data_IF_908961022018
#
_entry.id   IF_908961022018
#
_cell.length_a   1.000
_cell.length_b   1.000
_cell.length_c   1.000
_cell.angle_alpha   90.00
_cell.angle_beta   90.00
_cell.angle_gamma   90.00
#
_symmetry.space_group_name_H-M   'P 1'
#
loop_
_entity.id
_entity.type
_entity.pdbx_description
1 polymer ?
#
# COMPACT_ATOMS: atom_id res chain seq x y z
N UNK A 1 31.25 14.61 -22.44
CA UNK A 1 30.10 15.19 -22.16
C UNK A 1 29.50 15.00 -22.88
N UNK A 2 29.17 15.74 -24.17
CA UNK A 2 27.85 15.04 -25.06
C UNK A 2 27.61 13.65 -25.67
N UNK A 3 28.47 12.75 -25.47
CA UNK A 3 28.44 11.48 -25.43
C UNK A 3 27.88 10.49 -24.19
N UNK A 4 27.87 11.08 -23.33
CA UNK A 4 27.22 10.86 -22.34
C UNK A 4 25.80 11.19 -21.98
N UNK A 5 25.47 12.19 -22.73
CA UNK A 5 24.31 13.16 -22.68
C UNK A 5 23.26 11.85 -23.80
N UNK A 6 23.62 11.66 -24.93
CA UNK A 6 23.37 10.87 -25.51
C UNK A 6 23.02 9.64 -25.58
N UNK A 7 24.00 8.82 -24.37
CA UNK A 7 23.53 7.57 -24.24
C UNK A 7 22.57 8.03 -23.01
N UNK A 8 22.58 8.16 -21.86
CA UNK A 8 21.63 8.35 -20.99
C UNK A 8 20.31 8.64 -21.69
N UNK A 9 20.13 9.64 -22.82
CA UNK A 9 18.67 10.09 -22.68
C UNK A 9 18.37 8.71 -23.98
N UNK A 10 19.03 7.63 -24.41
CA UNK A 10 18.50 7.25 -25.39
C UNK A 10 18.00 5.62 -24.62
N UNK A 11 18.97 5.11 -23.60
CA UNK A 11 18.57 4.20 -22.44
C UNK A 11 17.45 4.73 -21.53
N UNK A 12 17.48 5.65 -21.47
CA UNK A 12 15.92 6.25 -20.18
C UNK A 12 14.98 6.31 -21.35
N UNK A 13 14.59 6.57 -22.59
CA UNK A 13 13.59 6.47 -23.72
C UNK A 13 13.17 4.87 -24.23
N UNK A 14 14.55 4.24 -23.98
CA UNK A 14 13.73 2.72 -24.38
C UNK A 14 13.19 2.23 -22.42
N UNK A 15 13.40 2.61 -22.20
CA UNK A 15 12.40 1.97 -20.17
C UNK A 15 11.65 3.08 -20.00
N UNK A 16 11.51 4.27 -20.05
CA UNK A 16 10.27 4.96 -19.88
C UNK A 16 9.07 4.44 -19.95
N UNK A 17 8.79 3.58 -21.43
CA UNK A 17 7.55 3.34 -21.57
C UNK A 17 7.06 1.82 -20.62
N UNK A 18 7.83 1.24 -20.10
CA UNK A 18 7.58 0.29 -19.38
C UNK A 18 7.89 0.05 -17.62
N UNK A 19 8.52 1.71 -17.45
CA UNK A 19 8.34 1.56 -15.78
C UNK A 19 7.47 2.22 -15.64
N UNK A 20 6.53 1.96 -14.74
CA UNK A 20 5.33 2.11 -14.09
C UNK A 20 5.59 3.83 -13.28
N UNK A 21 6.46 3.83 -12.53
CA UNK A 21 7.40 4.88 -11.75
C UNK A 21 8.64 5.58 -12.14
N UNK A 22 8.44 7.04 -11.66
CA UNK A 22 9.79 7.84 -12.18
C UNK A 22 10.52 7.56 -11.55
N UNK A 23 10.77 6.94 -10.15
CA UNK A 23 11.35 6.78 -9.20
C UNK A 23 12.76 5.65 -9.28
N UNK A 24 12.29 4.48 -10.17
CA UNK A 24 13.35 3.69 -10.69
C UNK A 24 14.22 4.05 -11.89
N UNK A 25 13.36 5.19 -12.65
CA UNK A 25 14.44 6.11 -13.83
C UNK A 25 15.35 6.93 -13.16
N UNK A 26 15.09 7.84 -11.97
CA UNK A 26 16.06 8.32 -10.91
C UNK A 26 17.36 7.25 -10.74
N UNK A 27 16.70 6.39 -10.18
CA UNK A 27 18.03 5.82 -9.62
C UNK A 27 19.05 5.07 -10.85
N UNK A 28 18.55 4.50 -12.02
CA UNK A 28 19.28 4.31 -13.30
C UNK A 28 20.04 5.53 -13.88
N UNK A 29 19.43 6.48 -13.91
CA UNK A 29 20.01 7.73 -14.40
C UNK A 29 21.30 8.31 -13.45
N UNK A 30 21.36 8.12 -12.14
CA UNK A 30 21.82 8.20 -11.26
C UNK A 30 23.37 7.72 -11.26
N UNK A 31 23.34 6.63 -11.42
CA UNK A 31 24.20 5.41 -11.62
C UNK A 31 24.90 5.62 -13.11
N UNK A 32 24.03 5.23 -14.34
CA UNK A 32 24.88 6.04 -15.26
C UNK A 32 25.84 7.19 -15.55
N UNK A 33 25.38 8.34 -14.70
CA UNK A 33 25.63 9.74 -14.64
C UNK A 33 27.36 9.60 -14.00
N UNK A 34 27.24 8.19 -12.96
CA UNK A 34 28.20 7.94 -12.30
C UNK A 34 29.23 7.43 -13.12
N UNK A 35 28.72 5.99 -13.82
CA UNK A 35 30.20 5.11 -14.54
C UNK A 35 30.17 6.11 -15.52
N UNK A 36 29.51 6.90 -15.91
CA UNK A 36 29.75 7.11 -17.18
C UNK A 36 29.94 6.55 -18.79
N UNK A 37 29.67 5.18 -18.48
CA UNK A 37 29.95 4.02 -19.88
C UNK A 37 28.64 3.92 -20.06
N UNK A 38 28.37 3.11 -21.18
CA UNK A 38 27.57 2.33 -22.00
C UNK A 38 26.51 1.35 -20.94
N UNK A 39 25.03 0.84 -20.52
CA UNK A 39 25.08 0.20 -19.51
C UNK A 39 25.56 -1.49 -19.98
N UNK A 40 26.19 -2.04 -21.20
CA UNK A 40 26.07 -2.87 -21.40
C UNK A 40 27.61 -3.32 -21.03
N UNK A 41 28.65 -2.23 -20.62
CA UNK A 41 29.63 -1.94 -19.67
C UNK A 41 30.25 -2.57 -18.24
N UNK A 42 28.94 -1.86 -17.82
CA UNK A 42 29.09 -1.80 -16.09
C UNK A 42 29.33 -3.48 -15.27
N UNK A 43 30.09 -3.25 -14.54
CA UNK A 43 30.37 -3.97 -13.98
C UNK A 43 29.68 -4.32 -12.22
N UNK A 44 29.89 -5.36 -11.67
CA UNK A 44 29.28 -5.54 -10.34
C UNK A 44 30.04 -4.69 -9.53
N UNK A 45 31.11 -4.23 -9.49
CA UNK A 45 32.02 -3.79 -8.65
C UNK A 45 31.44 -1.97 -8.53
N UNK A 46 31.70 -1.71 -9.81
CA UNK A 46 30.92 -0.28 -10.64
C UNK A 46 29.61 0.00 -9.68
N UNK A 47 29.04 -0.66 -9.54
CA UNK A 47 27.51 -0.33 -8.84
C UNK A 47 27.89 -0.53 -7.65
N UNK A 48 28.36 -1.33 -6.62
CA UNK A 48 28.68 -1.39 -5.59
C UNK A 48 28.99 -0.27 -4.78
N UNK A 49 30.21 0.47 -5.80
CA UNK A 49 30.69 1.64 -5.50
C UNK A 49 29.56 2.67 -5.60
N UNK A 50 29.25 2.68 -6.53
CA UNK A 50 28.11 3.43 -6.17
C UNK A 50 26.97 3.49 -5.52
N UNK A 51 26.33 2.02 -4.60
CA UNK A 51 25.72 1.63 -3.34
C UNK A 51 26.48 2.63 -2.42
N UNK A 52 27.63 2.55 -2.31
CA UNK A 52 29.01 2.69 -1.37
C UNK A 52 28.73 4.55 -1.29
N UNK A 53 28.75 5.39 -2.41
CA UNK A 53 28.42 6.36 -2.37
C UNK A 53 26.90 7.10 -1.72
N UNK A 54 26.39 6.32 -1.58
CA UNK A 54 25.09 6.51 -1.06
C UNK A 54 24.54 5.99 0.17
N UNK A 55 26.03 6.27 1.09
CA UNK A 55 25.62 5.97 2.57
C UNK A 55 24.73 6.37 3.24
N UNK A 56 24.45 7.68 3.31
CA UNK A 56 23.59 8.28 3.79
C UNK A 56 21.98 7.91 3.50
N UNK A 57 21.82 6.77 2.89
CA UNK A 57 20.29 6.49 2.40
C UNK A 57 19.85 5.44 3.44
N UNK A 58 18.85 5.32 3.62
CA UNK A 58 17.63 4.31 4.41
C UNK A 58 18.17 2.86 3.72
N UNK A 59 17.99 1.89 4.49
CA UNK A 59 18.15 0.33 4.16
C UNK A 59 16.71 0.52 3.23
N UNK A 60 15.36 0.82 3.50
CA UNK A 60 14.53 1.16 2.68
C UNK A 60 14.64 1.69 1.38
N UNK A 61 15.46 2.60 1.22
CA UNK A 61 15.75 3.75 0.21
C UNK A 61 17.12 2.56 -0.76
N UNK A 62 17.57 2.26 0.11
CA UNK A 62 18.76 1.28 -0.47
C UNK A 62 18.33 0.01 -1.13
N UNK A 63 17.37 -0.84 -0.74
CA UNK A 63 16.83 -1.89 -1.45
C UNK A 63 15.85 -1.30 -2.38
N UNK A 64 15.00 -0.02 -2.54
CA UNK A 64 14.31 0.04 -3.65
C UNK A 64 15.54 0.19 -4.95
N UNK A 65 16.93 1.11 -4.52
CA UNK A 65 17.87 1.65 -5.50
C UNK A 65 18.14 -0.54 -6.15
N UNK A 66 18.42 -1.19 -5.39
CA UNK A 66 18.93 -2.59 -5.40
C UNK A 66 17.81 -3.29 -6.67
N UNK A 67 16.42 -2.72 -6.15
CA UNK A 67 15.52 -3.39 -7.00
C UNK A 67 15.50 -3.10 -8.58
N UNK A 68 15.41 -1.87 -8.49
CA UNK A 68 15.18 -1.09 -9.85
C UNK A 68 16.63 -1.31 -11.06
N UNK A 69 17.84 -1.35 -10.49
CA UNK A 69 19.09 -1.92 -11.01
C UNK A 69 18.78 -3.51 -11.35
N UNK A 70 18.46 -4.07 -10.39
CA UNK A 70 18.37 -5.36 -10.72
C UNK A 70 17.48 -5.79 -12.48
N UNK A 71 15.98 -4.72 -11.80
CA UNK A 71 14.87 -5.00 -12.89
C UNK A 71 15.79 -4.26 -14.21
N UNK A 72 16.92 -3.47 -13.66
CA UNK A 72 17.30 -2.97 -15.16
C UNK A 72 18.20 -3.67 -16.49
N UNK A 73 19.47 -4.26 -15.19
CA UNK A 73 19.82 -5.48 -15.60
C UNK A 73 19.62 -6.83 -16.30
N UNK A 74 18.65 -6.77 -15.70
CA UNK A 74 17.82 -8.12 -15.82
C UNK A 74 16.85 -7.87 -17.76
N UNK A 75 16.04 -7.27 -17.69
CA UNK A 75 14.84 -6.59 -18.67
C UNK A 75 15.22 -6.37 -19.60
N UNK A 76 16.62 -5.16 -19.67
CA UNK A 76 17.39 -4.66 -20.43
C UNK A 76 19.46 -4.94 -21.02
N UNK A 77 19.83 -5.77 -20.46
CA UNK A 77 21.46 -6.04 -20.52
C UNK A 77 21.40 -7.50 -19.86
N UNK A 78 20.79 -8.59 -20.41
CA UNK A 78 21.13 -10.05 -20.12
C UNK A 78 21.75 -10.29 -19.38
N UNK A 79 20.95 -10.42 -18.01
CA UNK A 79 21.33 -11.45 -16.93
C UNK A 79 22.23 -11.51 -16.03
N UNK A 80 23.55 -11.30 -16.13
CA UNK A 80 24.29 -12.04 -15.23
C UNK A 80 24.92 -11.08 -14.11
N UNK A 81 24.94 -9.38 -14.56
CA UNK A 81 24.79 -8.98 -13.62
C UNK A 81 23.42 -8.74 -12.46
N UNK A 82 22.64 -8.97 -12.92
CA UNK A 82 21.25 -8.91 -12.25
C UNK A 82 21.33 -9.73 -10.98
N UNK A 83 22.20 -11.30 -10.98
CA UNK A 83 22.48 -11.98 -9.69
C UNK A 83 23.19 -11.78 -8.63
N UNK A 84 24.12 -10.94 -8.89
CA UNK A 84 25.23 -10.61 -7.93
C UNK A 84 24.20 -9.63 -7.09
N UNK A 85 23.29 -9.21 -7.41
CA UNK A 85 22.14 -8.14 -6.50
C UNK A 85 21.41 -9.31 -5.11
N UNK A 86 22.24 -9.21 -4.57
CA UNK A 86 21.55 -9.93 -2.66
C UNK A 86 20.81 -9.09 -2.41
N UNK A 87 19.88 -8.83 -2.20
CA UNK A 87 18.37 -8.52 -1.59
C UNK A 87 18.40 -9.09 -0.01
N UNK A 88 19.23 -8.38 0.41
CA UNK A 88 18.98 -8.86 2.24
C UNK A 88 17.64 -8.64 2.83
N UNK A 89 16.65 -9.92 2.81
CA UNK A 89 15.43 -10.01 3.13
C UNK A 89 15.60 -9.66 5.09
N UNK A 90 15.12 -8.31 5.43
CA UNK A 90 14.91 -8.34 6.64
C UNK A 90 13.87 -8.30 7.03
N UNK A 91 13.31 -9.43 7.45
CA UNK A 91 12.03 -9.79 7.94
C UNK A 91 11.63 -9.16 9.85
N UNK A 92 11.72 -7.54 9.48
CA UNK A 92 11.41 -7.12 10.74
C UNK A 92 10.05 -7.18 10.90
N UNK A 93 9.66 -8.06 11.89
CA UNK A 93 7.98 -8.22 12.53
C UNK A 93 7.39 -7.27 12.53
N UNK A 94 6.67 -6.28 12.57
CA UNK A 94 6.39 -5.07 12.60
C UNK A 94 5.26 -5.25 13.53
N UNK A 95 5.46 -4.50 14.60
CA UNK A 95 4.97 -4.27 15.54
C UNK A 95 2.83 -3.32 15.48
N UNK A 96 2.36 -4.03 15.72
CA UNK A 96 1.24 -3.34 15.62
C UNK A 96 0.74 -2.50 16.59
N UNK A 97 -0.35 -1.52 16.87
CA UNK A 97 -0.54 -1.03 17.96
C UNK A 97 -1.47 -1.77 18.86
N UNK A 98 -1.82 -1.21 19.75
CA UNK A 98 -2.85 -1.81 20.95
C UNK A 98 -4.34 -1.09 20.38
N UNK A 99 -5.50 -1.78 21.11
CA UNK A 99 -6.54 -0.99 20.99
C UNK A 99 -6.67 0.06 21.79
N UNK A 100 -6.00 0.16 23.17
CA UNK A 100 -5.91 1.54 24.09
C UNK A 100 -5.19 2.46 23.15
N UNK A 101 -4.09 1.95 21.80
CA UNK A 101 -3.00 3.01 21.33
C UNK A 101 -4.35 3.68 20.17
N UNK A 102 -5.24 2.80 19.93
CA UNK A 102 -6.15 3.10 19.08
C UNK A 102 -6.94 3.86 19.22
N UNK A 103 -8.00 3.66 20.21
CA UNK A 103 -8.50 4.53 21.09
C UNK A 103 -8.07 6.12 21.70
N UNK A 104 -6.88 6.42 21.41
CA UNK A 104 -6.32 7.25 22.50
C UNK A 104 -5.66 8.04 20.91
N UNK A 105 -5.69 7.45 20.09
CA UNK A 105 -5.27 7.86 18.21
C UNK A 105 -6.70 8.65 17.88
N UNK A 106 -8.14 7.81 18.19
CA UNK A 106 -9.17 8.20 17.67
C UNK A 106 -10.00 9.23 18.15
N UNK A 107 -9.52 9.02 19.46
CA UNK A 107 -9.75 10.25 20.28
C UNK A 107 -9.74 11.76 20.20
N UNK A 108 -7.80 11.67 20.07
CA UNK A 108 -7.14 13.21 19.57
C UNK A 108 -7.53 13.31 18.32
N UNK A 109 -8.33 12.54 17.04
CA UNK A 109 -9.00 13.44 15.80
C UNK A 109 -10.02 14.18 16.03
N UNK A 110 -10.02 15.48 15.72
CA UNK A 110 -11.07 16.44 16.22
C UNK A 110 -11.99 16.47 14.83
N UNK A 111 -11.40 16.08 13.35
CA UNK A 111 -12.19 16.37 12.50
C UNK A 111 -12.96 14.91 12.24
N UNK A 112 -14.38 15.08 11.71
CA UNK A 112 -15.15 14.06 11.55
C UNK A 112 -14.71 13.09 10.55
N UNK A 113 -14.57 13.63 9.40
CA UNK A 113 -13.81 13.23 8.44
C UNK A 113 -12.71 12.18 8.40
N UNK A 114 -11.66 12.69 9.00
CA UNK A 114 -10.57 11.81 9.76
C UNK A 114 -10.61 10.32 10.77
N UNK A 115 -11.47 10.72 11.36
CA UNK A 115 -12.81 9.63 12.21
C UNK A 115 -12.90 8.34 11.01
N UNK A 116 -13.83 8.74 10.42
CA UNK A 116 -14.68 8.29 9.88
C UNK A 116 -13.32 7.44 8.91
N UNK A 117 -12.29 7.86 8.24
CA UNK A 117 -11.46 7.64 7.62
C UNK A 117 -10.05 6.74 8.17
N UNK A 118 -10.29 6.58 9.48
CA UNK A 118 -9.63 6.20 10.54
C UNK A 118 -10.35 4.78 10.53
N UNK A 119 -11.30 5.05 11.31
CA UNK A 119 -12.36 3.45 11.41
C UNK A 119 -12.25 2.76 9.94
N UNK A 120 -12.79 3.30 9.14
CA UNK A 120 -12.77 2.95 7.57
C UNK A 120 -11.52 2.13 7.45
N UNK A 121 -10.37 2.49 7.67
CA UNK A 121 -9.01 2.08 7.66
C UNK A 121 -8.80 0.84 8.62
N UNK A 122 -9.24 0.89 9.91
CA UNK A 122 -9.32 -0.34 10.98
C UNK A 122 -9.96 -1.31 10.30
N UNK A 123 -11.43 -1.09 10.00
CA UNK A 123 -12.05 -2.32 10.12
C UNK A 123 -12.39 -2.80 8.92
N UNK A 124 -12.07 -2.14 7.47
CA UNK A 124 -12.36 -2.70 6.17
C UNK A 124 -10.97 -3.37 5.62
N UNK A 125 -10.09 -3.42 5.92
CA UNK A 125 -8.06 -3.68 5.36
C UNK A 125 -8.17 -2.67 4.21
N UNK A 126 -8.58 -1.91 3.86
CA UNK A 126 -8.26 -1.31 2.55
C UNK A 126 -6.92 -0.27 2.48
N UNK A 127 -6.49 -0.31 1.28
CA UNK A 127 -5.21 0.59 1.19
C UNK A 127 -5.38 1.71 1.28
N UNK A 128 -4.44 2.26 1.37
CA UNK A 128 -4.15 4.02 1.54
C UNK A 128 -4.83 4.07 0.10
N UNK A 129 -4.51 3.90 -0.51
CA UNK A 129 -5.08 4.01 -2.18
C UNK A 129 -6.37 4.17 -2.23
N UNK A 130 -7.25 3.08 -1.99
CA UNK A 130 -8.35 2.34 -2.02
C UNK A 130 -9.51 3.16 -1.41
N UNK A 131 -8.93 3.51 -0.02
CA UNK A 131 -9.48 4.08 1.16
C UNK A 131 -9.64 5.94 0.39
N UNK A 132 -8.57 6.30 0.25
CA UNK A 132 -8.68 7.49 -0.21
C UNK A 132 -9.37 8.00 -1.62
N UNK A 133 -9.76 6.66 -2.36
CA UNK A 133 -10.13 6.58 -3.97
C UNK A 133 -12.08 6.48 -3.58
N UNK A 134 -12.08 5.73 -2.90
CA UNK A 134 -13.41 5.31 -2.47
C UNK A 134 -13.95 6.29 -2.80
N UNK A 135 -15.39 6.07 -4.04
CA UNK A 135 -16.42 6.43 -4.02
C UNK A 135 -17.44 6.70 -3.42
N UNK A 136 -19.34 7.55 -3.48
CA UNK A 136 -20.38 7.05 -2.69
C UNK A 136 -20.48 5.70 -3.71
N UNK A 137 -20.47 5.41 -4.77
CA UNK A 137 -21.01 3.85 -5.47
C UNK A 137 -20.31 2.62 -4.99
N UNK A 138 -19.19 2.82 -4.75
CA UNK A 138 -18.53 1.77 -3.84
C UNK A 138 -19.42 1.36 -2.59
N UNK A 139 -20.18 1.92 -2.21
CA UNK A 139 -20.60 1.80 -0.84
C UNK A 139 -22.03 1.19 -0.94
N UNK A 140 -22.66 -0.30 -0.41
CA UNK A 140 -23.89 -0.03 -0.09
C UNK A 140 -23.79 -0.35 0.94
N UNK A 141 -24.40 0.57 2.01
CA UNK A 141 -24.86 1.30 3.16
C UNK A 141 -25.73 0.41 3.96
N UNK A 142 -26.58 -0.46 3.31
CA UNK A 142 -28.14 -1.24 4.02
C UNK A 142 -26.86 -2.04 4.42
N UNK A 143 -26.12 -3.08 3.45
CA UNK A 143 -25.18 -4.62 3.95
C UNK A 143 -23.82 -3.88 4.16
N UNK A 144 -23.50 -2.97 4.91
CA UNK A 144 -22.07 -2.21 5.24
C UNK A 144 -20.81 -2.39 4.26
N UNK A 145 -21.40 -2.64 3.19
CA UNK A 145 -19.90 -3.44 2.30
C UNK A 145 -19.15 -2.27 1.50
N UNK A 146 -18.60 -2.80 1.04
CA UNK A 146 -17.79 -1.48 0.11
C UNK A 146 -17.01 -2.87 -1.12
N UNK A 147 -17.23 -1.94 -2.31
CA UNK A 147 -16.56 -2.73 -3.24
C UNK A 147 -15.33 -1.86 -3.88
N UNK A 148 -14.34 -1.82 -3.72
CA UNK A 148 -13.22 -0.91 -4.35
C UNK A 148 -12.63 -1.41 -5.42
N UNK A 149 -13.10 -0.46 -6.22
CA UNK A 149 -12.62 -1.09 -7.94
C UNK A 149 -13.38 -1.87 -8.64
N UNK A 150 -14.30 -1.82 -9.70
CA UNK A 150 -14.73 -2.71 -10.55
C UNK A 150 -14.42 -3.37 -11.76
N UNK A 151 -13.46 -2.95 -12.27
CA UNK A 151 -12.72 -2.71 -13.86
C UNK A 151 -10.87 -3.13 -13.78
N UNK A 152 -10.70 -4.10 -12.76
CA UNK A 152 -8.90 -4.61 -12.37
C UNK A 152 -9.39 -6.05 -13.47
N UNK A 153 -9.18 -6.19 -14.78
CA UNK A 153 -8.73 -7.38 -15.26
C UNK A 153 -8.00 -8.22 -14.77
N UNK A 154 -7.12 -7.82 -13.82
CA UNK A 154 -6.48 -8.89 -13.56
C UNK A 154 -6.26 -9.09 -11.97
N UNK A 155 -6.80 -8.27 -11.14
CA UNK A 155 -7.00 -8.60 -9.73
C UNK A 155 -8.30 -8.68 -9.45
N UNK A 156 -9.28 -9.36 -8.85
CA UNK A 156 -10.65 -9.89 -8.71
C UNK A 156 -10.58 -9.17 -7.35
N UNK A 157 -10.86 -7.95 -7.05
CA UNK A 157 -10.97 -7.00 -5.73
C UNK A 157 -12.16 -7.51 -5.33
N UNK A 158 -12.08 -8.67 -4.01
CA UNK A 158 -12.94 -8.94 -3.66
C UNK A 158 -13.78 -8.24 -2.80
N UNK A 159 -15.24 -7.99 -2.40
CA UNK A 159 -15.94 -7.13 -1.60
C UNK A 159 -15.45 -7.37 0.20
N UNK A 160 -15.52 -5.92 0.76
CA UNK A 160 -14.94 -5.63 2.18
C UNK A 160 -15.83 -4.90 2.91
N UNK A 161 -16.05 -5.25 4.23
CA UNK A 161 -17.17 -4.70 5.12
C UNK A 161 -16.42 -3.55 6.24
N UNK A 162 -17.32 -3.18 6.77
CA UNK A 162 -16.90 -2.26 7.60
C UNK A 162 -17.59 -1.85 8.91
N UNK A 163 -17.22 -1.96 10.13
CA UNK A 163 -18.08 -2.28 11.42
C UNK A 163 -19.12 -1.00 11.73
N UNK A 164 -20.34 -1.43 12.42
CA UNK A 164 -20.92 -0.52 13.03
C UNK A 164 -20.65 1.11 13.41
N UNK A 165 -19.18 1.04 14.02
CA UNK A 165 -18.53 2.22 14.45
C UNK A 165 -18.40 3.25 13.02
N UNK A 166 -17.48 2.46 12.29
CA UNK A 166 -17.28 3.36 10.88
C UNK A 166 -18.58 3.72 10.28
N UNK A 167 -19.41 2.81 10.29
CA UNK A 167 -21.17 3.05 9.74
C UNK A 167 -21.44 4.52 11.09
N UNK A 168 -21.50 4.41 11.97
CA UNK A 168 -22.04 5.86 12.70
C UNK A 168 -21.33 7.20 12.42
N UNK A 169 -19.55 6.73 12.53
CA UNK A 169 -18.49 7.95 12.48
C UNK A 169 -18.84 8.44 11.07
N UNK A 170 -19.43 7.34 9.95
CA UNK A 170 -19.83 7.77 8.35
C UNK A 170 -20.82 8.74 8.02
N UNK A 171 -21.85 8.56 8.85
CA UNK A 171 -22.94 9.36 8.82
C UNK A 171 -23.13 10.79 9.62
N UNK A 172 -22.02 10.70 10.95
CA UNK A 172 -21.62 11.55 11.15
C UNK A 172 -21.02 12.65 10.30
N UNK A 173 -20.33 12.40 9.58
CA UNK A 173 -19.35 13.20 8.42
C UNK A 173 -20.18 13.34 7.25
N UNK A 174 -21.00 12.72 6.96
CA UNK A 174 -21.38 12.45 5.43
C UNK A 174 -22.31 14.17 5.47
N UNK A 175 -23.05 14.79 6.00
CA UNK A 175 -23.63 16.48 6.17
C UNK A 175 -22.15 17.13 5.60
N UNK A 176 -21.14 16.72 6.53
CA UNK A 176 -19.71 17.97 5.68
C UNK A 176 -19.34 17.52 4.32
N UNK A 177 -19.86 16.75 3.46
CA UNK A 177 -19.40 16.66 2.31
C UNK A 177 -19.63 17.69 1.34
N UNK A 178 -18.68 17.79 0.75
CA UNK A 178 -19.09 19.36 -0.35
C UNK A 178 -19.51 18.02 -2.17
N UNK A 179 -20.37 19.18 -2.28
CA UNK A 179 -20.78 18.70 -3.64
C UNK A 179 -19.48 19.12 -4.73
N UNK A 180 -19.55 17.91 -5.75
CA UNK A 180 -18.79 18.12 -7.15
C UNK A 180 -17.08 17.14 -6.49
N UNK A 181 -17.31 16.12 -5.58
CA UNK A 181 -16.29 15.46 -5.25
C UNK A 181 -17.11 14.46 -4.73
N UNK A 182 -17.00 12.97 -5.65
CA UNK A 182 -17.95 11.80 -5.55
C UNK A 182 -17.06 11.16 -4.86
N UNK A 183 -15.67 11.17 -4.36
CA UNK A 183 -15.19 10.38 -3.17
C UNK A 183 -15.88 10.29 -1.57
N UNK A 184 -15.57 9.53 -1.10
CA UNK A 184 -16.43 9.41 0.12
C UNK A 184 -15.41 10.19 0.86
N UNK A 185 -14.03 10.52 1.31
CA UNK A 185 -13.48 11.32 2.36
C UNK A 185 -12.66 12.53 1.49
N UNK A 186 -12.80 12.82 0.05
CA UNK A 186 -12.72 14.17 0.02
C UNK A 186 -11.72 14.66 0.36
N UNK A 187 -10.60 13.14 -0.06
CA UNK A 187 -9.15 13.88 0.68
C UNK A 187 -8.43 12.90 -0.54
N UNK A 188 -7.15 12.97 -0.30
CA UNK A 188 -5.79 12.34 -0.74
C UNK A 188 -5.18 11.89 -0.42
N UNK A 189 -4.20 10.67 -0.36
CA UNK A 189 -2.76 10.19 0.62
C UNK A 189 -2.16 11.09 1.10
N UNK A 190 -1.78 12.24 0.86
CA UNK A 190 -0.81 13.05 1.29
C UNK A 190 -1.67 14.17 2.53
N UNK A 191 -2.38 14.64 2.45
CA UNK A 191 -3.09 15.26 3.98
C UNK A 191 -3.56 14.14 4.70
N UNK A 192 -3.99 13.23 4.18
CA UNK A 192 -4.22 11.77 5.60
C UNK A 192 -3.15 11.39 5.91
N UNK A 193 -2.26 11.56 5.37
CA UNK A 193 -0.84 10.62 5.95
C UNK A 193 -0.24 11.55 6.66
N UNK A 194 -0.29 13.32 6.51
CA UNK A 194 0.32 14.10 6.85
C UNK A 194 -0.44 14.79 8.26
N UNK A 195 -2.10 14.73 8.20
CA UNK A 195 -3.12 14.68 9.58
C UNK A 195 -2.07 13.41 10.45
N UNK A 196 -2.57 12.07 9.87
CA UNK A 196 -2.09 11.07 10.72
C UNK A 196 -0.79 10.87 11.55
N UNK A 197 0.18 11.49 10.81
CA UNK A 197 1.57 11.88 11.64
C UNK A 197 1.29 13.03 12.43
N UNK A 198 0.75 13.82 12.53
CA UNK A 198 0.54 14.78 13.38
C UNK A 198 -0.11 14.57 14.68
N UNK A 199 -1.19 13.58 14.27
CA UNK A 199 -1.71 13.28 15.95
C UNK A 199 -0.78 12.02 16.34
N UNK A 200 -0.19 11.54 15.54
CA UNK A 200 0.57 9.90 16.14
C UNK A 200 1.69 10.68 16.67
N UNK A 201 2.29 12.10 16.37
CA UNK A 201 3.38 12.76 17.02
C UNK A 201 2.54 13.66 18.44
N UNK A 202 1.66 13.62 18.35
CA UNK A 202 1.12 14.22 19.22
C UNK A 202 0.69 13.44 20.47
N UNK A 203 0.27 12.18 20.28
CA UNK A 203 -0.33 11.23 21.12
C UNK A 203 1.17 10.17 22.22
N UNK A 204 2.33 10.27 21.00
CA UNK A 204 3.01 9.23 20.99
C UNK A 204 2.95 7.87 20.95
N UNK A 205 1.62 7.38 19.63
CA UNK A 205 1.41 6.54 19.16
C UNK A 205 1.52 6.50 17.85
N UNK A 206 2.12 5.73 17.24
CA UNK A 206 2.92 5.48 15.68
C UNK A 206 1.75 4.96 14.86
N UNK A 207 0.51 5.94 14.61
CA UNK A 207 -0.51 5.53 13.38
C UNK A 207 -0.72 5.47 11.99
N UNK A 208 -0.63 4.86 11.37
CA UNK A 208 -0.22 4.51 9.89
C UNK A 208 -1.59 4.11 9.19
N UNK A 209 -2.16 4.63 7.99
CA UNK A 209 -3.37 3.41 7.37
C UNK A 209 -2.89 1.83 6.77
N UNK A 210 -1.54 1.83 6.81
CA UNK A 210 -0.63 0.77 6.81
C UNK A 210 -0.52 -0.09 7.80
N UNK A 211 -0.21 0.16 8.94
CA UNK A 211 -0.56 -0.15 10.83
C UNK A 211 -2.10 -0.65 10.36
N UNK A 212 -3.48 -0.14 10.48
CA UNK A 212 -4.43 -0.40 10.65
C UNK A 212 -5.05 -1.35 9.73
N UNK A 213 -4.55 -1.43 8.32
CA UNK A 213 -4.40 -2.78 7.57
C UNK A 213 -3.95 -3.80 8.13
N UNK A 214 -2.67 -3.95 9.04
CA UNK A 214 -1.99 -5.26 9.73
C UNK A 214 -2.74 -5.16 11.04
N UNK A 215 -3.27 -4.32 12.02
CA UNK A 215 -4.18 -4.50 13.07
C UNK A 215 -4.96 -5.35 12.33
N UNK A 216 -6.27 -4.96 11.67
CA UNK A 216 -7.17 -5.55 10.71
C UNK A 216 -6.67 -6.82 10.60
N UNK A 217 -5.26 -7.35 10.00
CA UNK A 217 -5.26 -8.58 9.75
C UNK A 217 -4.88 -9.29 11.08
N UNK A 218 -4.30 -8.92 11.80
CA UNK A 218 -3.90 -9.79 12.81
C UNK A 218 -5.32 -9.79 13.74
N UNK A 219 -6.32 -8.72 13.83
CA UNK A 219 -7.60 -8.95 14.82
C UNK A 219 -8.61 -10.14 14.38
N UNK A 220 -8.63 -9.75 12.56
CA UNK A 220 -9.22 -11.11 12.00
C UNK A 220 -8.69 -12.12 12.77
N UNK A 221 -7.11 -12.37 12.37
CA UNK A 221 -7.01 -13.87 12.78
C UNK A 221 -6.85 -13.84 14.45
N UNK A 222 -7.08 -13.74 14.70
CA UNK A 222 -7.24 -13.27 16.88
C UNK A 222 -8.77 -14.07 16.56
N UNK A 223 -10.13 -13.46 16.03
CA UNK A 223 -11.11 -13.66 15.99
C UNK A 223 -11.50 -15.23 15.71
N UNK A 224 -10.23 -15.97 14.73
CA UNK A 224 -10.58 -17.22 14.09
C UNK A 224 -10.79 -17.22 12.72
N UNK A 225 -11.01 -15.94 12.34
CA UNK A 225 -10.91 -16.11 10.80
C UNK A 225 -10.18 -16.70 9.95
N UNK A 226 -10.07 -17.84 8.66
CA UNK A 226 -8.95 -18.06 7.80
C UNK A 226 -8.38 -17.09 7.08
N UNK A 227 -7.38 -17.39 6.98
CA UNK A 227 -6.07 -16.57 6.46
C UNK A 227 -6.64 -15.79 4.86
N UNK A 228 -7.59 -16.87 4.19
CA UNK A 228 -7.70 -16.87 2.66
C UNK A 228 -9.07 -15.91 2.65
N UNK A 229 -10.21 -15.74 3.97
CA UNK A 229 -10.82 -14.78 4.08
C UNK A 229 -10.28 -13.44 4.01
N UNK A 230 -8.99 -13.27 5.35
CA UNK A 230 -8.72 -12.13 5.58
C UNK A 230 -7.71 -11.85 4.39
N UNK A 231 -7.10 -12.73 3.11
CA UNK A 231 -6.60 -11.95 2.33
C UNK A 231 -7.18 -11.33 1.26
N UNK A 232 -8.57 -11.80 1.04
CA UNK A 232 -9.82 -11.35 0.37
C UNK A 232 -10.51 -10.33 0.84
N UNK A 233 -10.29 -9.77 1.89
CA UNK A 233 -10.73 -8.42 2.33
C UNK A 233 -9.96 -7.60 2.34
N UNK A 234 -8.82 -8.32 2.25
CA UNK A 234 -7.72 -7.34 1.99
C UNK A 234 -7.21 -7.29 0.67
N UNK A 235 -7.77 -7.68 -0.75
CA UNK A 235 -7.53 -7.63 -2.13
C UNK A 235 -6.00 -8.56 -2.18
N UNK A 236 -5.60 -9.40 -1.45
CA UNK A 236 -4.58 -10.27 -1.79
C UNK A 236 -4.67 -11.40 -1.98
N UNK A 237 -5.93 -12.14 -2.80
CA UNK A 237 -5.84 -13.17 -3.17
C UNK A 237 -5.01 -13.96 -4.27
N UNK A 238 -4.77 -15.00 -4.14
CA UNK A 238 -3.81 -15.60 -4.89
C UNK A 238 -4.55 -16.30 -6.29
N UNK A 239 -4.75 -16.27 -7.45
CA UNK A 239 -4.85 -16.59 -8.52
C UNK A 239 -5.42 -18.09 -8.98
N UNK A 240 -4.78 -18.73 -7.78
CA UNK A 240 -4.89 -20.14 -7.82
C UNK A 240 -6.20 -21.10 -8.23
N UNK A 241 -5.90 -21.53 -9.21
CA UNK A 241 -7.31 -22.07 -9.95
C UNK A 241 -8.36 -23.37 -9.35
N UNK A 242 -7.65 -23.43 -7.93
CA UNK A 242 -7.86 -24.45 -7.06
C UNK A 242 -8.80 -23.68 -5.74
N UNK A 243 -7.76 -22.83 -5.56
CA UNK A 243 -9.11 -21.92 -4.74
C UNK A 243 -10.28 -21.03 -4.53
N UNK A 244 -10.47 -21.13 -6.24
CA UNK A 244 -11.46 -20.65 -6.25
C UNK A 244 -12.53 -21.50 -6.91
N UNK A 245 -12.39 -22.72 -7.11
CA UNK A 245 -13.23 -23.42 -7.30
C UNK A 245 -13.83 -24.55 -5.49
N UNK A 246 -13.63 -24.02 -4.97
CA UNK A 246 -13.68 -24.92 -3.34
C UNK A 246 -13.81 -23.50 -2.23
N UNK A 247 -13.66 -22.72 -2.19
CA UNK A 247 -13.77 -21.28 -1.49
C UNK A 247 -15.40 -20.38 -2.04
N UNK A 248 -16.11 -20.87 -1.17
CA UNK A 248 -17.47 -19.67 -1.53
C UNK A 248 -17.08 -17.97 -0.80
N UNK A 249 -16.49 -17.46 -1.60
CA UNK A 249 -16.92 -15.36 -1.67
C UNK A 249 -18.20 -15.16 -2.68
N UNK A 250 -18.73 -15.78 -1.97
CA UNK A 250 -19.96 -14.57 -2.00
C UNK A 250 -20.03 -13.58 -0.91
N UNK A 251 -20.70 -12.26 -1.60
CA UNK A 251 -20.78 -11.27 -0.98
C UNK A 251 -21.76 -11.87 0.84
N UNK A 252 -22.32 -12.36 0.67
CA UNK A 252 -23.58 -13.04 1.93
C UNK A 252 -22.59 -13.87 2.48
N UNK A 253 -21.55 -14.65 2.21
CA UNK A 253 -20.77 -15.57 2.84
C UNK A 253 -19.61 -15.06 3.62
N UNK A 254 -18.80 -14.36 2.81
CA UNK A 254 -18.09 -12.63 3.40
C UNK A 254 -18.85 -11.89 4.31
N UNK A 255 -19.68 -11.74 4.32
CA UNK A 255 -20.78 -10.82 5.28
C UNK A 255 -20.97 -11.19 6.61
N UNK A 256 -21.08 -12.78 6.20
CA UNK A 256 -21.50 -13.75 7.84
C UNK A 256 -20.43 -14.18 8.33
N UNK A 257 -19.10 -14.12 7.63
CA UNK A 257 -18.11 -14.58 8.54
C UNK A 257 -17.42 -12.83 9.24
N UNK A 258 -17.55 -11.87 8.33
CA UNK A 258 -17.25 -10.63 9.45
C UNK A 258 -17.95 -10.36 10.15
N UNK A 259 -18.95 -10.37 10.10
CA UNK A 259 -20.01 -10.02 11.30
C UNK A 259 -20.17 -11.38 12.56
N UNK A 260 -19.52 -12.40 11.95
CA UNK A 260 -19.54 -13.54 13.09
C UNK A 260 -17.70 -13.15 13.80
N UNK A 261 -16.95 -12.52 13.31
CA UNK A 261 -15.75 -12.12 13.28
C UNK A 261 -16.13 -11.18 14.91
N UNK A 262 -17.17 -9.95 15.03
CA UNK A 262 -17.28 -9.26 15.63
C UNK A 262 -16.50 -8.17 16.01
N UNK A 263 -15.77 -7.37 14.87
CA UNK A 263 -15.11 -6.93 15.56
C UNK A 263 -14.76 -5.08 15.80
N UNK A 264 -14.64 -4.69 16.83
CA UNK A 264 -14.69 -3.44 17.73
C UNK A 264 -13.04 -2.83 17.80
N UNK A 265 -13.16 -1.56 17.39
CA UNK A 265 -12.25 -0.86 17.65
C UNK A 265 -12.17 0.18 18.74
N UNK A 266 -13.08 0.21 19.47
CA UNK A 266 -13.22 1.01 20.72
C UNK A 266 -13.60 0.01 22.02
N UNK A 267 -13.57 -0.96 21.74
CA UNK A 267 -13.34 -2.01 22.96
C UNK A 267 -12.19 -2.92 23.97
#
# INVERSE_FOLDING_TARGET
MLVKIAYKNEVLARIIPYVAEIVPICYIGRLLDHVGKPPSRITQDEIAAQLDTEDDVSDATRLNIIGALRMFFRDFLNGDVADAFEMASKSANPTVPSNDDLQTFYEALENPKYKAAFLFAATSGLRSSELCQLTMDDIDEDKRMIVPDKDSKTKQTWVTFYNDEAAEAFEAFKPERESGDDRVFQTTKQPLNRKFRHVSEEVGVKVTVQKLRRWFATEMSRCGVDAKYIDAFCGRTKSSVLEKHYLDYSPERLREIYDEAGLTVSE
#
